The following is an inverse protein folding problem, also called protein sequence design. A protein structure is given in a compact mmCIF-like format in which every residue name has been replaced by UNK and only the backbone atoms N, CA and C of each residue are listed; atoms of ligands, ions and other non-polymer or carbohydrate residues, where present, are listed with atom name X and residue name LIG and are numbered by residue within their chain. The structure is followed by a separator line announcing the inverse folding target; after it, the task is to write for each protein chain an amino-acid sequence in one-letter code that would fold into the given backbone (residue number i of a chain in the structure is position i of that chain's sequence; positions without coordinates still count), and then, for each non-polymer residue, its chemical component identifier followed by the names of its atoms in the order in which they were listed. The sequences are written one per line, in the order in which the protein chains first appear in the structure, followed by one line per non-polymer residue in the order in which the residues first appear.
data_IF_355222620532
#
_entry.id   IF_355222620532
#
_cell.length_a   1.000
_cell.length_b   1.000
_cell.length_c   1.000
_cell.angle_alpha   90.00
_cell.angle_beta   90.00
_cell.angle_gamma   90.00
#
_symmetry.space_group_name_H-M   'P 1'
#
loop_
_entity.id
_entity.type
_entity.pdbx_description
1 polymer ?
#
# COMPACT_ATOMS: atom_id res chain seq x y z
N UNK A 1 -21.79 -43.54 -4.93
CA UNK A 1 -22.16 -42.30 -5.49
C UNK A 1 -20.53 -41.27 -6.22
N UNK A 2 -20.21 -41.77 -6.94
CA UNK A 2 -18.83 -41.59 -7.59
C UNK A 2 -19.14 -40.07 -8.32
N UNK A 3 -20.30 -39.62 -9.13
CA UNK A 3 -20.39 -38.57 -9.98
C UNK A 3 -20.15 -36.96 -8.24
N UNK A 4 -20.92 -37.16 -6.98
CA UNK A 4 -20.82 -36.02 -6.42
C UNK A 4 -19.30 -35.80 -5.69
N UNK A 5 -18.43 -36.85 -6.01
CA UNK A 5 -17.19 -36.79 -5.63
C UNK A 5 -16.19 -35.72 -6.85
N UNK A 6 -16.45 -36.60 -7.96
CA UNK A 6 -16.33 -36.01 -9.20
C UNK A 6 -17.15 -34.19 -9.12
N UNK A 7 -18.02 -33.87 -9.07
CA UNK A 7 -18.12 -32.40 -9.05
C UNK A 7 -17.56 -31.75 -7.78
N UNK A 8 -17.26 -32.33 -7.05
CA UNK A 8 -16.97 -31.27 -5.68
C UNK A 8 -15.28 -31.43 -6.15
N UNK A 9 -14.35 -32.21 -6.65
CA UNK A 9 -12.94 -32.04 -7.06
C UNK A 9 -12.92 -31.16 -8.31
N UNK A 10 -13.94 -31.03 -9.29
CA UNK A 10 -13.82 -30.02 -9.76
C UNK A 10 -14.11 -28.62 -9.74
N UNK A 11 -15.22 -28.66 -8.70
CA UNK A 11 -15.37 -27.16 -8.26
C UNK A 11 -13.78 -26.77 -7.62
N UNK A 12 -13.69 -27.60 -6.74
CA UNK A 12 -12.07 -27.19 -6.13
C UNK A 12 -11.15 -27.07 -6.90
N UNK A 13 -10.97 -27.45 -8.13
CA UNK A 13 -9.65 -27.37 -9.24
C UNK A 13 -9.88 -25.75 -9.67
N UNK A 14 -11.78 -25.69 -10.23
CA UNK A 14 -12.01 -24.41 -10.81
C UNK A 14 -11.76 -23.39 -9.53
N UNK A 15 -11.64 -23.64 -8.49
CA UNK A 15 -11.26 -22.68 -7.09
C UNK A 15 -10.01 -22.08 -7.18
N UNK A 16 -9.43 -23.43 -6.92
CA UNK A 16 -7.76 -23.16 -6.57
C UNK A 16 -7.20 -22.59 -8.07
N UNK A 17 -7.91 -22.68 -9.39
CA UNK A 17 -7.04 -21.46 -10.70
C UNK A 17 -7.62 -20.23 -10.44
N UNK A 18 -8.78 -19.98 -9.87
CA UNK A 18 -8.96 -18.61 -9.56
C UNK A 18 -7.83 -17.94 -8.33
N UNK A 19 -7.71 -18.91 -7.43
CA UNK A 19 -7.02 -18.36 -6.27
C UNK A 19 -5.58 -18.00 -6.89
N UNK A 20 -5.07 -19.20 -7.54
CA UNK A 20 -3.82 -18.92 -8.25
C UNK A 20 -3.97 -17.44 -9.05
N UNK A 21 -4.44 -17.15 -9.98
CA UNK A 21 -5.08 -15.92 -10.77
C UNK A 21 -4.59 -15.16 -10.14
N UNK A 22 -5.37 -15.20 -9.04
CA UNK A 22 -5.55 -13.71 -7.55
C UNK A 22 -4.40 -13.33 -7.30
N UNK A 23 -3.57 -14.73 -6.84
CA UNK A 23 -2.02 -14.44 -6.26
C UNK A 23 -1.27 -13.76 -7.00
N UNK A 24 -1.63 -14.27 -8.69
CA UNK A 24 -0.45 -13.50 -9.70
C UNK A 24 -0.51 -12.13 -9.87
N UNK A 25 -1.91 -11.69 -9.96
CA UNK A 25 -2.23 -10.23 -9.57
C UNK A 25 -1.46 -9.39 -8.78
N UNK A 26 -1.89 -10.22 -7.76
CA UNK A 26 -1.41 -9.54 -6.00
C UNK A 26 -0.05 -9.60 -6.54
N UNK A 27 1.06 -10.00 -6.66
CA UNK A 27 2.27 -10.44 -7.17
C UNK A 27 2.76 -9.57 -7.69
N UNK A 28 1.84 -9.40 -8.78
CA UNK A 28 2.41 -7.76 -9.62
C UNK A 28 2.06 -6.49 -9.12
N UNK A 29 1.10 -6.26 -8.35
CA UNK A 29 0.78 -5.21 -7.54
C UNK A 29 1.91 -5.03 -6.10
N UNK A 30 2.21 -5.99 -5.56
CA UNK A 30 2.70 -6.25 -4.49
C UNK A 30 4.39 -6.36 -4.85
N UNK A 31 4.96 -5.87 -5.80
CA UNK A 31 6.13 -5.84 -6.21
C UNK A 31 6.50 -4.78 -6.41
N UNK A 32 6.14 -3.86 -5.76
CA UNK A 32 6.12 -1.87 -5.19
C UNK A 32 6.55 -1.78 -3.79
N UNK A 33 6.37 -2.68 -2.91
CA UNK A 33 6.75 -2.78 -1.55
C UNK A 33 7.46 -4.36 -0.46
N UNK A 34 8.45 -4.02 -0.77
CA UNK A 34 8.87 -5.23 -0.46
C UNK A 34 8.30 -5.76 1.19
N UNK A 35 7.92 -6.38 1.46
CA UNK A 35 7.41 -6.50 3.03
C UNK A 35 5.98 -6.91 3.06
N UNK A 36 5.21 -7.23 2.17
CA UNK A 36 3.39 -7.07 1.97
C UNK A 36 3.16 -9.26 2.08
N UNK A 37 4.46 -9.57 1.65
CA UNK A 37 3.91 -10.85 1.07
C UNK A 37 3.65 -11.79 1.59
N UNK A 38 2.75 -11.97 2.66
CA UNK A 38 2.81 -12.65 3.23
C UNK A 38 0.77 -12.08 4.28
N UNK A 39 0.19 -11.27 3.72
CA UNK A 39 -1.05 -10.51 4.13
C UNK A 39 -2.09 -10.83 3.40
N UNK A 40 -2.99 -11.20 4.22
CA UNK A 40 -4.28 -11.64 3.35
C UNK A 40 -5.20 -10.26 3.09
N UNK A 41 -5.73 -10.92 1.62
CA UNK A 41 -6.58 -9.65 1.02
C UNK A 41 -7.37 -8.68 1.63
N UNK A 42 -7.94 -9.24 3.07
CA UNK A 42 -8.72 -8.14 3.60
C UNK A 42 -7.70 -7.47 4.47
N UNK A 43 -6.66 -7.90 5.09
CA UNK A 43 -5.26 -7.07 5.53
C UNK A 43 -5.10 -5.88 4.75
N UNK A 44 -4.49 -6.55 3.62
CA UNK A 44 -4.22 -5.45 2.58
C UNK A 44 -5.39 -4.19 2.48
N UNK A 45 -6.53 -4.65 2.01
CA UNK A 45 -7.38 -3.73 1.76
C UNK A 45 -7.99 -2.71 2.97
N UNK A 46 -7.31 -3.06 4.47
CA UNK A 46 -7.17 -2.74 6.34
C UNK A 46 -6.38 -1.82 5.94
N UNK A 47 -5.19 -2.07 5.35
CA UNK A 47 -4.17 -1.33 5.03
C UNK A 47 -4.36 -0.09 4.00
N UNK A 48 -4.82 -0.25 2.92
CA UNK A 48 -4.94 0.18 2.19
C UNK A 48 -6.16 1.64 2.45
N UNK A 49 -7.28 1.10 3.22
CA UNK A 49 -7.98 2.50 4.05
C UNK A 49 -7.59 3.12 4.97
N UNK A 50 -6.39 2.52 5.69
CA UNK A 50 -5.65 3.82 6.71
C UNK A 50 -4.85 3.93 6.26
N UNK A 51 -4.31 4.08 5.14
CA UNK A 51 -2.80 4.82 3.89
C UNK A 51 -3.09 5.84 2.95
N UNK A 52 -2.25 6.81 3.08
CA UNK A 52 -2.64 7.87 2.22
C UNK A 52 -1.43 7.71 1.01
N UNK A 53 -1.77 8.50 0.21
CA UNK A 53 -0.38 8.96 -0.82
C UNK A 53 -0.19 10.18 -0.68
N UNK A 54 0.95 10.52 -1.02
CA UNK A 54 1.48 12.01 -1.11
C UNK A 54 2.38 12.28 -1.89
N UNK A 55 2.01 12.78 -2.70
CA UNK A 55 2.67 13.49 -4.20
C UNK A 55 3.47 14.18 -4.32
N UNK A 56 4.91 14.69 -5.21
CA UNK A 56 5.56 15.83 -5.36
C UNK A 56 6.39 15.90 -4.07
N UNK A 57 6.85 15.04 -3.28
CA UNK A 57 7.76 14.93 -2.32
C UNK A 57 9.22 15.14 -3.20
N UNK A 58 9.72 15.72 -2.23
CA UNK A 58 10.99 15.91 -2.45
C UNK A 58 11.79 14.69 -2.55
N UNK A 59 12.99 14.65 -3.57
CA UNK A 59 14.01 13.57 -3.69
C UNK A 59 14.61 13.44 -2.91
N UNK A 60 15.28 14.51 -2.14
CA UNK A 60 16.04 14.49 -0.53
C UNK A 60 15.15 13.60 0.51
N UNK A 61 13.93 13.72 0.00
CA UNK A 61 12.90 13.53 1.56
C UNK A 61 13.68 12.31 2.21
N UNK A 62 13.43 12.01 3.30
CA UNK A 62 13.60 10.84 4.36
C UNK A 62 12.37 10.51 4.63
N UNK A 63 11.89 8.54 4.91
CA UNK A 63 10.88 8.69 6.00
C UNK A 63 10.65 9.58 6.95
N UNK A 64 11.65 9.68 7.94
CA UNK A 64 11.44 10.28 8.81
C UNK A 64 10.57 11.93 9.22
N UNK A 65 11.46 12.48 7.95
CA UNK A 65 10.70 13.86 7.78
C UNK A 65 9.55 13.75 7.42
N UNK A 66 8.88 13.16 6.61
CA UNK A 66 7.44 12.68 6.15
C UNK A 66 6.98 12.35 7.58
N UNK A 67 6.79 10.88 8.34
CA UNK A 67 6.69 10.90 9.61
C UNK A 67 6.50 12.13 10.33
N UNK A 68 7.28 12.95 10.45
CA UNK A 68 7.23 13.97 11.12
C UNK A 68 6.53 15.20 10.62
N UNK A 69 6.37 15.34 9.67
CA UNK A 69 5.34 16.23 9.15
C UNK A 69 3.80 15.88 9.20
N UNK A 70 3.57 14.49 9.02
CA UNK A 70 2.10 13.87 9.27
C UNK A 70 1.85 13.39 10.95
N UNK A 71 3.07 13.96 11.61
CA UNK A 71 2.65 13.33 13.05
C UNK A 71 1.68 14.07 13.81
N UNK A 72 0.99 14.94 13.12
CA UNK A 72 0.52 15.98 13.94
C UNK A 72 -1.52 15.06 13.62
N UNK A 73 -1.69 14.41 12.63
CA UNK A 73 -2.78 13.61 11.73
C UNK A 73 -3.28 12.92 12.67
N UNK A 74 -1.95 12.23 13.00
CA UNK A 74 -2.71 10.72 14.03
C UNK A 74 -0.89 9.83 14.05
N UNK A 75 -0.98 8.28 14.80
CA UNK A 75 0.16 7.68 14.44
C UNK A 75 0.66 6.76 13.53
N UNK A 76 1.56 6.63 12.93
CA UNK A 76 2.06 6.29 11.49
C UNK A 76 2.67 4.82 12.00
N UNK A 77 2.46 4.10 11.45
CA UNK A 77 2.49 2.89 11.29
C UNK A 77 4.12 2.55 10.64
N UNK A 78 3.62 3.05 8.99
CA UNK A 78 4.94 2.32 7.72
C UNK A 78 5.02 4.10 7.24
N UNK A 79 6.37 4.44 6.79
CA UNK A 79 6.65 5.25 5.64
C UNK A 79 7.28 4.67 4.39
N UNK A 80 6.75 4.47 3.32
CA UNK A 80 7.45 4.38 2.24
C UNK A 80 7.36 5.43 0.80
N UNK A 81 8.27 5.40 0.73
CA UNK A 81 8.95 6.58 -0.53
C UNK A 81 9.32 5.55 -1.76
N UNK A 82 8.65 5.92 -3.02
CA UNK A 82 8.80 4.96 -3.44
C UNK A 82 9.73 5.28 -4.60
N UNK A 83 11.20 4.52 -5.20
CA UNK A 83 12.24 4.63 -5.91
C UNK A 83 11.98 4.06 -7.18
N UNK A 84 12.36 4.62 -8.07
CA UNK A 84 12.46 3.74 -9.72
C UNK A 84 13.73 2.55 -9.51
N UNK A 85 12.85 1.33 -9.85
CA UNK A 85 13.82 -0.06 -9.65
C UNK A 85 14.97 -0.16 -10.36
N UNK A 86 15.55 0.78 -11.40
CA UNK A 86 16.42 0.81 -12.73
C UNK A 86 17.34 1.70 -12.37
N UNK A 87 16.79 2.64 -11.84
CA UNK A 87 17.90 3.82 -11.61
C UNK A 87 18.05 4.28 -10.15
N UNK A 88 17.33 3.53 -9.03
CA UNK A 88 17.25 4.11 -7.76
C UNK A 88 16.84 5.37 -6.98
N UNK A 89 16.63 6.34 -8.41
CA UNK A 89 15.81 7.52 -8.14
C UNK A 89 14.87 7.65 -7.31
N UNK A 90 14.21 8.09 -6.56
CA UNK A 90 12.90 8.30 -6.47
C UNK A 90 12.20 9.03 -7.10
N UNK A 91 10.81 8.25 -7.35
CA UNK A 91 9.68 9.31 -8.09
C UNK A 91 9.00 9.99 -7.84
N UNK A 92 9.41 10.59 -6.65
CA UNK A 92 8.87 11.60 -5.90
C UNK A 92 7.18 11.98 -5.39
N UNK A 93 7.10 10.77 -5.08
CA UNK A 93 6.43 10.35 -4.22
C UNK A 93 6.16 9.22 -2.92
N UNK A 94 5.25 9.05 -2.30
CA UNK A 94 5.27 8.38 -1.00
C UNK A 94 4.26 7.70 -0.59
N UNK A 95 3.89 6.51 0.23
CA UNK A 95 2.67 6.33 0.69
C UNK A 95 2.73 6.25 2.40
N UNK A 96 2.02 7.01 3.07
CA UNK A 96 2.03 6.98 4.31
C UNK A 96 1.05 6.09 5.16
N UNK A 97 1.18 4.92 5.92
CA UNK A 97 0.10 3.93 6.71
C UNK A 97 -0.03 5.04 7.97
N UNK A 98 -0.98 4.63 8.49
CA UNK A 98 -1.33 5.03 10.01
C UNK A 98 -2.05 4.00 10.36
N UNK A 99 -1.87 4.39 12.00
CA UNK A 99 -2.82 3.38 13.08
C UNK A 99 -3.88 3.62 12.88
N UNK A 100 -4.98 4.35 12.43
CA UNK A 100 -6.26 4.75 12.60
C UNK A 100 -6.88 5.51 11.05
N UNK A 101 -7.67 4.84 10.82
CA UNK A 101 -8.35 5.68 9.38
C UNK A 101 -9.12 6.83 9.37
N UNK A 102 -9.16 7.45 10.98
CA UNK A 102 -9.59 9.03 10.80
C UNK A 102 -8.60 9.57 10.80
N UNK A 103 -6.79 8.95 10.62
CA UNK A 103 -5.75 10.04 10.24
C UNK A 103 -6.13 10.25 9.19
N UNK A 104 -6.54 9.35 8.23
CA UNK A 104 -6.34 9.69 6.81
C UNK A 104 -7.22 11.14 6.37
N UNK A 105 -8.16 10.78 7.31
CA UNK A 105 -9.50 12.10 6.96
C UNK A 105 -8.86 13.34 7.64
N UNK A 106 -8.05 13.29 8.49
CA UNK A 106 -7.00 14.12 9.25
C UNK A 106 -5.56 15.03 8.38
N UNK A 107 -5.44 13.80 7.56
CA UNK A 107 -4.06 14.21 6.59
C UNK A 107 -4.31 15.01 5.41
N UNK A 108 -5.52 14.65 4.99
CA UNK A 108 -6.00 16.24 4.11
C UNK A 108 -6.09 17.42 4.71
N UNK A 109 -6.31 17.66 6.03
CA UNK A 109 -5.88 19.00 6.13
C UNK A 109 -4.07 19.46 6.08
N UNK A 110 -3.75 18.66 5.92
CA UNK A 110 -2.24 19.19 5.04
C UNK A 110 -2.07 18.88 3.68
N UNK A 111 -2.92 18.24 3.22
CA UNK A 111 -2.68 18.74 1.30
C UNK A 111 -2.47 20.32 1.16
N UNK A 112 -1.54 20.05 0.30
CA UNK A 112 -1.04 21.29 -0.33
C UNK A 112 -0.02 22.25 0.69
N UNK A 113 0.06 21.69 1.79
CA UNK A 113 1.13 22.31 2.55
C UNK A 113 2.86 22.14 2.35
N UNK A 114 3.60 23.01 2.88
CA UNK A 114 5.01 22.99 2.39
C UNK A 114 5.84 22.12 2.84
N UNK A 115 6.49 21.40 2.53
CA UNK A 115 7.33 20.35 2.79
C UNK A 115 8.71 20.50 1.35
N UNK A 116 9.88 20.80 2.63
CA UNK A 116 11.03 21.25 1.90
C UNK A 116 11.13 22.34 0.77
N UNK A 117 10.33 23.22 0.95
CA UNK A 117 9.85 24.00 -0.26
C UNK A 117 9.24 23.90 -1.34
N UNK A 118 8.48 22.62 -1.33
CA UNK A 118 7.61 22.20 -2.17
C UNK A 118 6.00 22.13 -1.70
N UNK A 119 5.02 22.09 -2.83
CA UNK A 119 3.81 21.79 -1.82
C UNK A 119 3.68 20.31 -2.50
N UNK A 120 3.35 19.48 -1.38
CA UNK A 120 3.04 17.98 -1.37
C UNK A 120 1.69 17.71 -1.79
N UNK A 121 1.33 16.88 -2.06
CA UNK A 121 -0.59 16.96 -2.64
C UNK A 121 -0.70 15.38 -2.44
#
# INVERSE_FOLDING_TARGET
DLEMIKARVKEMEEEAEKIKQMQNEVEKMAHSTPGLLALSPEEKMEIDSRSIYVGNVDYGATAEELEQHFHGCGSINRVTIQCDKYSGHPKGFAYIEFADKDSVSTSTALDESLFRGRQIK
#
